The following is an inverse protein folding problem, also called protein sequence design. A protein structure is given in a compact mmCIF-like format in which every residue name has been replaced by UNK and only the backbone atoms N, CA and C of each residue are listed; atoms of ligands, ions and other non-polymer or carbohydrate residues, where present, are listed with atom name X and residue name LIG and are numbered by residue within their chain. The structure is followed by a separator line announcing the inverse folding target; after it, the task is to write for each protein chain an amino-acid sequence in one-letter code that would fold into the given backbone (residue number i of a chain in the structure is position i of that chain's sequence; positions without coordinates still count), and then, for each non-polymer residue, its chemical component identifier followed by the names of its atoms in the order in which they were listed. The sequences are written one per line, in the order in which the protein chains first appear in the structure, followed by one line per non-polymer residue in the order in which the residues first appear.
data_IF_871902079101
#
_entry.id   IF_871902079101
#
_cell.length_a   1.000
_cell.length_b   1.000
_cell.length_c   1.000
_cell.angle_alpha   90.00
_cell.angle_beta   90.00
_cell.angle_gamma   90.00
#
_symmetry.space_group_name_H-M   'P 1'
#
loop_
_entity.id
_entity.type
_entity.pdbx_description
1 polymer ?
#
# COMPACT_ATOMS: atom_id res chain seq x y z
N UNK A 1 15.42 6.32 1.98
CA UNK A 1 14.84 6.19 0.57
C UNK A 1 14.36 4.56 0.67
N UNK A 2 13.15 4.35 0.18
CA UNK A 2 12.47 2.75 0.29
C UNK A 2 13.30 1.70 -0.97
N UNK A 3 13.86 1.03 0.00
CA UNK A 3 14.38 0.11 -1.06
C UNK A 3 13.50 -1.14 -1.49
N UNK A 4 13.25 -1.06 -1.99
CA UNK A 4 11.58 -2.26 -2.55
C UNK A 4 12.59 -3.32 -3.23
N UNK A 5 13.70 -3.94 -2.77
CA UNK A 5 13.91 -4.73 -3.71
C UNK A 5 12.60 -5.82 -4.24
N UNK A 6 12.25 -6.17 -5.00
CA UNK A 6 11.56 -7.01 -6.15
C UNK A 6 11.78 -7.97 -6.09
N UNK A 7 11.52 -9.72 -5.91
CA UNK A 7 11.77 -10.69 -6.23
C UNK A 7 12.17 -10.58 -7.86
N UNK A 8 13.37 -11.49 -8.11
CA UNK A 8 13.43 -11.52 -9.87
C UNK A 8 12.39 -11.88 -10.38
N UNK A 9 12.26 -12.83 -10.55
CA UNK A 9 10.76 -13.24 -10.81
C UNK A 9 9.51 -12.26 -11.07
N UNK A 10 9.40 -11.62 -10.09
CA UNK A 10 8.39 -10.53 -10.13
C UNK A 10 9.22 -9.27 -11.01
N UNK A 11 10.06 -8.87 -10.85
CA UNK A 11 10.60 -7.54 -11.95
C UNK A 11 10.20 -8.42 -13.06
N UNK A 12 10.66 -9.45 -13.47
CA UNK A 12 10.93 -9.67 -14.84
C UNK A 12 9.09 -9.68 -15.45
N UNK A 13 8.57 -10.28 -14.91
CA UNK A 13 6.88 -10.29 -15.29
C UNK A 13 6.57 -8.60 -15.30
N UNK A 14 6.95 -8.16 -14.64
CA UNK A 14 6.74 -6.29 -14.71
C UNK A 14 7.41 -6.04 -15.63
N UNK A 15 8.87 -6.10 -16.43
CA UNK A 15 9.13 -5.85 -17.41
C UNK A 15 8.64 -6.20 -18.65
N UNK A 16 7.75 -7.32 -18.52
CA UNK A 16 7.09 -7.96 -19.74
C UNK A 16 6.03 -7.18 -19.87
N UNK A 17 5.22 -6.66 -18.81
CA UNK A 17 4.24 -5.63 -19.25
C UNK A 17 4.22 -4.62 -19.63
N UNK A 18 5.17 -3.91 -18.91
CA UNK A 18 5.73 -2.51 -19.57
C UNK A 18 5.91 -2.63 -21.00
N UNK A 19 6.64 -3.68 -21.77
CA UNK A 19 6.75 -3.93 -23.17
C UNK A 19 5.82 -4.53 -23.66
N UNK A 20 4.77 -4.92 -23.07
CA UNK A 20 3.56 -5.72 -23.66
C UNK A 20 2.49 -3.79 -23.99
N UNK A 21 2.70 -3.02 -22.83
CA UNK A 21 1.76 -1.46 -23.24
C UNK A 21 2.64 -0.42 -23.86
N UNK A 22 3.58 -0.99 -24.11
CA UNK A 22 4.51 0.00 -25.57
C UNK A 22 3.80 -0.56 -26.42
N UNK A 23 3.81 -2.06 -26.70
CA UNK A 23 3.59 -2.29 -28.09
C UNK A 23 2.24 -2.31 -28.21
N UNK A 24 1.22 -2.37 -27.83
CA UNK A 24 -0.54 -2.45 -27.75
C UNK A 24 -0.75 -0.99 -27.61
N UNK A 25 -0.19 0.16 -26.84
CA UNK A 25 -1.07 1.55 -26.76
C UNK A 25 -0.01 2.31 -27.69
N UNK A 26 1.28 1.73 -27.67
CA UNK A 26 1.96 2.92 -28.80
C UNK A 26 2.34 2.39 -30.12
N UNK A 27 2.45 0.98 -30.63
CA UNK A 27 2.96 0.25 -31.34
C UNK A 27 4.35 0.45 -31.22
N UNK A 28 5.46 0.71 -30.04
CA UNK A 28 7.04 0.74 -30.23
C UNK A 28 7.16 -0.06 -29.54
N UNK A 29 8.47 -1.09 -29.93
CA UNK A 29 8.99 -2.35 -29.35
C UNK A 29 10.37 -1.93 -28.66
N UNK A 30 9.89 -2.12 -26.84
CA UNK A 30 11.18 -1.67 -26.34
C UNK A 30 11.61 -3.05 -25.88
N UNK A 31 13.11 -2.77 -25.74
CA UNK A 31 14.04 -4.08 -24.82
C UNK A 31 13.88 -4.22 -23.27
N UNK A 32 14.17 -5.30 -22.60
CA UNK A 32 13.97 -5.32 -21.51
C UNK A 32 14.71 -4.26 -20.50
N UNK A 33 16.49 -3.94 -20.90
CA UNK A 33 16.82 -2.72 -20.36
C UNK A 33 16.04 -1.66 -20.47
N UNK A 34 15.34 -1.33 -21.56
CA UNK A 34 14.64 -0.20 -21.38
C UNK A 34 13.86 0.07 -21.19
N UNK A 35 13.17 -0.96 -20.96
CA UNK A 35 11.64 -1.35 -19.98
C UNK A 35 12.04 -1.65 -18.38
N UNK A 36 12.89 -1.95 -18.19
CA UNK A 36 13.70 -2.22 -16.69
C UNK A 36 13.80 -0.81 -16.00
N UNK A 37 15.03 0.24 -16.82
CA UNK A 37 14.98 1.38 -16.29
C UNK A 37 13.93 2.52 -16.07
N UNK A 38 13.15 2.14 -17.22
CA UNK A 38 11.41 2.90 -16.85
C UNK A 38 10.97 2.51 -15.95
N UNK A 39 11.02 1.17 -15.13
CA UNK A 39 10.08 0.82 -14.31
C UNK A 39 10.70 0.71 -12.52
N UNK A 40 12.14 1.08 -12.89
CA UNK A 40 13.20 1.21 -11.90
C UNK A 40 13.01 2.63 -11.52
N UNK A 41 13.01 3.59 -12.64
CA UNK A 41 12.51 5.00 -12.46
C UNK A 41 11.02 5.40 -11.40
N UNK A 42 10.19 4.48 -12.20
CA UNK A 42 8.50 4.71 -11.76
C UNK A 42 8.55 4.14 -10.61
N UNK A 43 8.99 3.43 -9.78
CA UNK A 43 9.21 3.18 -8.24
C UNK A 43 9.83 3.93 -7.64
N UNK A 44 10.86 4.15 -8.29
CA UNK A 44 11.75 5.74 -6.99
C UNK A 44 10.69 6.69 -6.80
N UNK A 45 10.42 7.41 -8.16
CA UNK A 45 9.21 8.63 -7.74
C UNK A 45 7.87 7.79 -7.43
N UNK A 46 7.24 7.09 -7.65
CA UNK A 46 6.48 6.68 -7.26
C UNK A 46 5.67 6.12 -5.98
N UNK A 47 6.88 4.80 -5.55
CA UNK A 47 6.77 4.16 -5.10
C UNK A 47 6.54 4.83 -3.20
N UNK A 48 7.30 5.61 -2.86
CA UNK A 48 7.25 6.38 -1.43
C UNK A 48 5.57 7.14 -1.27
N UNK A 49 5.37 7.34 -2.59
CA UNK A 49 3.97 8.00 -2.18
C UNK A 49 2.72 7.09 -2.02
N UNK A 50 2.76 5.88 -2.76
CA UNK A 50 1.56 5.09 -2.75
C UNK A 50 1.78 4.19 -1.43
N UNK A 51 3.44 4.15 -0.80
CA UNK A 51 3.81 3.07 0.01
C UNK A 51 3.15 4.50 1.38
N UNK A 52 3.33 5.51 1.43
CA UNK A 52 3.01 6.27 2.63
C UNK A 52 1.55 6.60 2.48
N UNK A 53 0.56 6.85 1.41
CA UNK A 53 -0.58 6.36 1.64
C UNK A 53 -1.00 5.18 2.06
N UNK A 54 -0.78 3.76 2.00
CA UNK A 54 -0.90 3.16 2.15
C UNK A 54 -1.15 2.63 3.48
N UNK A 55 -0.17 3.51 4.05
CA UNK A 55 0.35 3.38 5.79
C UNK A 55 -1.00 4.71 6.65
N UNK A 56 -0.97 5.31 6.05
CA UNK A 56 -2.22 6.42 6.26
C UNK A 56 -3.75 5.82 6.38
N UNK A 57 -3.79 4.87 5.09
CA UNK A 57 -5.06 4.25 5.16
C UNK A 57 -5.43 2.90 6.79
N UNK A 58 -3.90 2.60 6.32
CA UNK A 58 -3.89 1.34 7.52
C UNK A 58 -4.19 1.92 8.88
N UNK A 59 -3.46 3.35 8.96
CA UNK A 59 -3.36 3.52 10.25
C UNK A 59 -5.38 4.30 10.34
N UNK A 60 -5.43 4.84 9.83
CA UNK A 60 -7.16 4.96 9.25
C UNK A 60 -7.98 4.21 9.71
N UNK A 61 -8.02 2.74 8.89
CA UNK A 61 -8.41 1.60 9.22
C UNK A 61 -8.40 1.09 11.04
N UNK A 62 -7.33 1.29 11.64
CA UNK A 62 -6.93 0.75 12.94
C UNK A 62 -7.19 1.48 13.85
N UNK A 63 -7.13 2.75 13.85
CA UNK A 63 -8.22 4.06 14.70
C UNK A 63 -9.33 3.72 14.39
N UNK A 64 -9.61 4.05 13.44
CA UNK A 64 -11.31 3.11 13.55
C UNK A 64 -11.83 2.43 14.26
N UNK A 65 -11.57 1.20 14.03
CA UNK A 65 -11.74 0.06 14.73
C UNK A 65 -11.80 0.26 16.32
N UNK A 66 -10.38 1.03 16.63
CA UNK A 66 -9.78 0.92 18.16
C UNK A 66 -11.03 1.93 18.86
N UNK A 67 -11.61 3.34 18.33
CA UNK A 67 -12.37 3.85 18.63
C UNK A 67 -13.56 2.71 19.09
N UNK A 68 -14.68 1.57 18.01
CA UNK A 68 -15.45 1.10 18.19
C UNK A 68 -14.79 0.04 19.64
N UNK A 69 -13.93 -0.26 19.67
CA UNK A 69 -13.55 -1.35 20.60
C UNK A 69 -13.53 -0.31 22.00
N UNK A 70 -12.95 0.95 22.01
CA UNK A 70 -13.33 1.76 23.34
C UNK A 70 -14.78 1.90 23.81
N UNK A 71 -15.95 2.34 22.64
CA UNK A 71 -16.84 2.13 22.90
C UNK A 71 -17.35 0.96 23.74
N UNK A 72 -17.39 -0.09 23.27
CA UNK A 72 -17.84 -1.60 23.44
C UNK A 72 -17.34 -1.96 25.21
N UNK A 73 -15.66 -1.19 25.11
CA UNK A 73 -15.25 -1.76 26.34
C UNK A 73 -15.97 -0.53 27.92
N UNK A 74 -16.50 0.43 27.34
CA UNK A 74 -17.15 1.54 28.20
C UNK A 74 -18.36 1.29 28.67
N UNK A 75 -18.96 0.05 27.38
CA UNK A 75 -20.67 -0.17 27.47
C UNK A 75 -20.19 -1.22 28.56
N UNK A 76 -19.45 -1.79 29.31
CA UNK A 76 -19.16 -2.53 30.13
C UNK A 76 -18.78 -2.24 31.26
N UNK A 77 -18.28 -0.97 31.65
CA UNK A 77 -18.38 0.10 32.89
C UNK A 77 -19.68 -0.16 33.69
N UNK A 78 -19.55 -0.52 35.04
CA UNK A 78 -20.55 -0.51 36.10
C UNK A 78 -20.60 0.77 37.20
N UNK A 79 -21.32 1.03 37.40
CA UNK A 79 -21.62 1.99 38.01
C UNK A 79 -20.92 2.01 39.37
N UNK A 80 -19.90 2.79 39.99
CA UNK A 80 -19.13 2.51 41.35
C UNK A 80 -20.09 3.00 42.45
N UNK A 81 -21.07 3.20 42.33
CA UNK A 81 -21.76 3.05 43.70
C UNK A 81 -23.44 2.74 43.28
N UNK A 82 -23.66 1.68 44.25
CA UNK A 82 -24.79 1.19 45.00
C UNK A 82 -25.27 2.36 45.15
N UNK A 83 -26.45 2.77 45.37
CA UNK A 83 -27.16 3.62 45.58
C UNK A 83 -28.01 3.11 46.77
N UNK A 84 -27.38 2.57 48.02
CA UNK A 84 -28.45 1.55 49.16
C UNK A 84 -29.73 2.91 49.51
N UNK A 85 -30.62 2.85 48.88
CA UNK A 85 -31.90 3.51 49.75
C UNK A 85 -32.35 2.46 50.23
#
# INVERSE_FOLDING_TARGET
MMNLKLPREQKQQLIERVQSYFYEERSEEIGDLSAELLLDYMIREIGPVIYNQAIQDAIKTVGEKMVSLEDDLHSLEKPATANRR
#
